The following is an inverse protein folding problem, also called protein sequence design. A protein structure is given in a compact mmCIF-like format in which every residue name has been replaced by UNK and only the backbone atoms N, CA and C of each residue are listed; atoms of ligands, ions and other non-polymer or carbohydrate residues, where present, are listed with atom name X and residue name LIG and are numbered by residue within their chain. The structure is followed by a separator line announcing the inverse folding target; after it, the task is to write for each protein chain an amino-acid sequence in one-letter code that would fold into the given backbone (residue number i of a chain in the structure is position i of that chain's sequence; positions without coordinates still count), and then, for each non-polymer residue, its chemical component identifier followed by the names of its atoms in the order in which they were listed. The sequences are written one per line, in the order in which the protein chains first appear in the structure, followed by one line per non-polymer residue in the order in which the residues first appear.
data_IF_302321704085
#
_entry.id   IF_302321704085
#
_cell.length_a   1.000
_cell.length_b   1.000
_cell.length_c   1.000
_cell.angle_alpha   90.00
_cell.angle_beta   90.00
_cell.angle_gamma   90.00
#
_symmetry.space_group_name_H-M   'P 1'
#
loop_
_entity.id
_entity.type
_entity.pdbx_description
1 polymer ?
#
# COMPACT_ATOMS: atom_id res chain seq x y z
N UNK A 1 -1.42 -18.96 -23.11
CA UNK A 1 -0.74 -17.20 -22.40
C UNK A 1 -0.43 -17.93 -20.86
N UNK A 2 0.18 -17.49 -20.21
CA UNK A 2 0.51 -18.31 -19.01
C UNK A 2 -0.07 -16.90 -18.06
N UNK A 3 -0.92 -17.94 -16.99
CA UNK A 3 -1.74 -17.08 -16.30
C UNK A 3 -1.20 -15.91 -15.23
N UNK A 4 -0.43 -14.88 -15.78
CA UNK A 4 0.16 -14.29 -14.69
C UNK A 4 -0.50 -13.66 -13.89
N UNK A 5 0.29 -13.33 -12.75
CA UNK A 5 -0.77 -13.20 -11.10
C UNK A 5 -0.88 -11.40 -11.31
N UNK A 6 -1.80 -11.04 -10.77
CA UNK A 6 -2.72 -10.01 -10.13
C UNK A 6 -1.89 -8.78 -9.53
N UNK A 7 -1.07 -7.53 -10.06
CA UNK A 7 -0.69 -6.68 -8.76
C UNK A 7 -2.02 -6.01 -8.57
N UNK A 8 -1.92 -5.27 -7.32
CA UNK A 8 -2.97 -4.49 -6.38
C UNK A 8 -1.79 -3.53 -5.70
N UNK A 9 -2.30 -1.92 -6.09
CA UNK A 9 -1.69 -1.09 -5.31
C UNK A 9 -2.90 -0.79 -4.29
N UNK A 10 -2.40 -0.81 -3.18
CA UNK A 10 -3.43 -0.20 -1.86
C UNK A 10 -2.61 1.22 -1.70
N UNK A 11 -3.57 2.20 -1.54
CA UNK A 11 -3.61 3.70 -1.30
C UNK A 11 -4.38 4.07 -0.64
N UNK A 12 -4.14 5.35 0.46
CA UNK A 12 -5.01 5.29 1.14
C UNK A 12 -4.45 6.71 2.21
N UNK A 13 -5.34 7.75 2.68
CA UNK A 13 -4.19 8.30 3.91
C UNK A 13 -4.03 7.77 4.96
N UNK A 14 -2.77 8.73 5.51
CA UNK A 14 -1.90 8.31 6.62
C UNK A 14 -3.46 7.71 8.27
N UNK A 15 -3.78 6.62 8.88
CA UNK A 15 -4.66 6.64 9.28
C UNK A 15 -6.20 5.66 8.95
N UNK A 16 -5.74 5.74 6.90
CA UNK A 16 -7.05 5.16 6.82
C UNK A 16 -7.08 3.48 7.04
N UNK A 17 -6.44 3.08 7.70
CA UNK A 17 -6.06 1.25 8.70
C UNK A 17 -6.20 0.19 7.29
N UNK A 18 -5.22 0.56 6.10
CA UNK A 18 -5.04 -0.16 5.24
C UNK A 18 -4.08 -1.05 6.29
N UNK A 19 -3.33 -1.61 6.64
CA UNK A 19 -2.48 -2.90 7.13
C UNK A 19 -3.64 -3.41 7.80
N UNK A 20 -4.77 -2.60 8.88
CA UNK A 20 -5.41 -3.84 9.64
C UNK A 20 -6.41 -4.34 9.12
N UNK A 21 -6.46 -3.57 7.41
CA UNK A 21 -7.65 -3.93 6.28
C UNK A 21 -7.07 -5.40 5.70
N UNK A 22 -5.95 -4.94 5.04
CA UNK A 22 -4.68 -6.34 4.47
C UNK A 22 -4.90 -7.22 5.55
N UNK A 23 -4.14 -7.12 6.55
CA UNK A 23 -4.31 -8.13 7.61
C UNK A 23 -5.79 -9.09 7.89
N UNK A 24 -6.62 -8.55 7.62
CA UNK A 24 -8.22 -8.99 7.78
C UNK A 24 -8.45 -9.80 6.57
N UNK A 25 -7.54 -9.26 5.54
CA UNK A 25 -8.41 -10.02 4.25
C UNK A 25 -7.39 -11.11 3.85
N UNK A 26 -5.89 -11.04 4.35
CA UNK A 26 -5.24 -12.37 4.45
C UNK A 26 -5.73 -13.25 5.09
N UNK A 27 -6.04 -13.05 6.07
CA UNK A 27 -6.76 -14.07 6.87
C UNK A 27 -7.61 -14.87 6.60
N UNK A 28 -8.31 -14.47 5.73
CA UNK A 28 -9.67 -14.96 5.04
C UNK A 28 -9.34 -15.20 3.96
N UNK A 29 -8.03 -14.92 2.91
CA UNK A 29 -7.87 -15.52 1.78
C UNK A 29 -8.38 -17.09 1.38
N UNK A 30 -8.97 -17.15 0.41
CA UNK A 30 -9.27 -19.18 0.49
C UNK A 30 -8.03 -19.72 -0.31
N UNK A 31 -7.43 -21.01 0.45
CA UNK A 31 -6.41 -21.45 0.26
C UNK A 31 -6.90 -22.06 -1.45
N UNK A 32 -7.74 -22.55 -2.26
CA UNK A 32 -7.79 -22.47 -3.31
C UNK A 32 -7.68 -21.65 -4.30
N UNK A 33 -8.06 -20.17 -3.59
CA UNK A 33 -7.64 -19.15 -4.57
C UNK A 33 -6.10 -19.71 -4.56
N UNK A 34 -5.83 -18.47 -5.89
CA UNK A 34 -4.76 -17.80 -6.56
C UNK A 34 -3.41 -17.78 -5.39
N UNK A 35 -2.57 -17.87 -5.22
CA UNK A 35 -1.70 -17.43 -3.79
C UNK A 35 -1.58 -15.57 -4.06
N UNK A 36 -1.35 -15.43 -2.75
CA UNK A 36 -1.03 -13.69 -2.96
C UNK A 36 0.14 -13.16 -1.76
N UNK A 37 0.63 -12.32 -2.26
CA UNK A 37 1.61 -12.11 -1.57
C UNK A 37 1.83 -10.56 -1.05
N UNK A 38 2.20 -9.76 -0.08
CA UNK A 38 3.02 -8.90 -0.01
C UNK A 38 4.42 -8.73 0.25
N UNK A 39 4.66 -7.79 -1.09
CA UNK A 39 6.37 -7.25 -0.67
C UNK A 39 7.08 -6.81 0.29
N UNK A 40 7.61 -6.86 1.17
CA UNK A 40 8.49 -6.01 1.95
C UNK A 40 9.16 -5.08 1.60
N UNK A 41 8.95 -4.00 1.77
CA UNK A 41 9.11 -2.55 1.05
C UNK A 41 10.68 -2.37 1.40
N UNK A 42 11.12 -1.32 1.10
CA UNK A 42 12.95 -0.65 1.72
C UNK A 42 12.70 0.06 2.06
N UNK A 43 13.01 0.83 3.26
CA UNK A 43 12.63 2.25 3.64
C UNK A 43 13.31 2.87 4.60
N UNK A 44 13.95 4.05 4.15
CA UNK A 44 14.88 4.94 5.10
C UNK A 44 14.67 5.42 5.99
N UNK A 45 13.78 4.47 7.08
CA UNK A 45 13.92 4.75 8.52
C UNK A 45 13.94 3.75 9.32
N UNK A 46 14.10 4.13 10.38
CA UNK A 46 14.05 2.55 11.81
C UNK A 46 12.91 2.77 11.58
N UNK A 47 12.99 0.97 11.68
CA UNK A 47 11.45 0.20 12.09
C UNK A 47 11.08 0.78 13.56
N UNK A 48 9.92 1.04 13.52
CA UNK A 48 8.57 1.38 14.54
C UNK A 48 7.77 0.38 14.97
N UNK A 49 7.53 -0.35 16.02
CA UNK A 49 6.82 -1.42 16.19
C UNK A 49 7.01 -2.85 15.25
N UNK A 50 5.81 -3.31 14.90
CA UNK A 50 5.42 -4.49 13.94
C UNK A 50 5.01 -3.95 12.34
N UNK A 51 5.92 -2.91 11.91
CA UNK A 51 5.57 -3.09 10.57
C UNK A 51 6.71 -3.98 9.54
N UNK A 52 5.95 -4.58 9.03
CA UNK A 52 6.75 -5.05 8.30
C UNK A 52 7.91 -4.65 6.82
N UNK A 53 8.78 -4.10 6.94
CA UNK A 53 9.38 -3.43 5.85
C UNK A 53 10.57 -3.51 6.23
N UNK A 54 12.12 -3.62 4.97
CA UNK A 54 13.44 -3.80 5.34
C UNK A 54 13.94 -1.92 5.41
N UNK A 55 14.29 -1.97 6.63
CA UNK A 55 14.93 -0.42 6.81
C UNK A 55 16.28 -0.68 6.12
N UNK A 56 17.06 0.52 5.42
CA UNK A 56 18.20 0.48 5.14
C UNK A 56 18.44 2.25 5.33
N UNK A 57 19.81 2.63 5.31
CA UNK A 57 20.38 3.88 4.80
C UNK A 57 20.13 4.23 3.79
N UNK A 58 20.14 5.36 3.38
CA UNK A 58 20.31 6.50 2.17
C UNK A 58 20.93 5.78 1.17
N UNK A 59 22.65 5.90 1.55
CA UNK A 59 23.52 5.03 0.77
C UNK A 59 23.25 4.13 0.45
N UNK A 60 22.68 3.02 1.25
CA UNK A 60 22.23 1.92 0.79
C UNK A 60 20.94 1.70 -0.16
N UNK A 61 20.02 2.45 0.28
CA UNK A 61 18.87 2.65 -0.61
C UNK A 61 19.28 3.29 -2.32
N UNK A 62 20.17 4.01 -2.46
CA UNK A 62 20.88 4.38 -3.64
C UNK A 62 21.70 3.66 -3.96
N UNK A 63 22.44 2.58 -3.70
CA UNK A 63 23.27 1.58 -4.32
C UNK A 63 22.03 0.58 -4.73
N UNK A 64 20.85 -0.13 -4.28
CA UNK A 64 20.42 -0.87 -4.34
C UNK A 64 19.18 -0.58 -5.28
N UNK A 65 19.17 0.90 -5.47
CA UNK A 65 18.57 1.71 -6.85
C UNK A 65 19.19 1.55 -7.84
N UNK A 66 20.30 1.76 -8.19
CA UNK A 66 21.58 2.04 -8.90
C UNK A 66 21.22 0.47 -9.76
N UNK A 67 21.69 -0.67 -8.89
CA UNK A 67 21.69 -1.86 -9.35
C UNK A 67 19.95 -2.57 -9.47
N UNK A 68 19.25 -1.90 -10.22
CA UNK A 68 18.18 -1.97 -10.19
C UNK A 68 16.62 -3.00 -9.33
N UNK A 69 17.39 -3.00 -8.22
CA UNK A 69 16.78 -4.19 -7.49
C UNK A 69 15.61 -3.30 -6.53
N UNK A 70 14.90 -2.27 -6.89
CA UNK A 70 13.82 -1.49 -6.98
C UNK A 70 13.13 -1.39 -8.87
N UNK A 71 11.43 -2.35 -8.39
CA UNK A 71 10.52 -1.89 -9.60
C UNK A 71 10.04 0.00 -9.31
N UNK A 72 9.70 -0.04 -8.52
CA UNK A 72 8.84 1.52 -7.69
C UNK A 72 9.96 2.17 -6.74
N UNK A 73 10.41 3.40 -6.70
CA UNK A 73 10.40 3.69 -5.29
C UNK A 73 9.98 5.49 -5.51
N UNK A 74 9.76 6.18 -4.62
CA UNK A 74 8.98 7.63 -4.16
C UNK A 74 9.60 7.80 -3.12
N UNK A 75 9.56 9.36 -3.42
CA UNK A 75 9.97 9.96 -1.93
C UNK A 75 8.71 10.76 -0.97
N UNK A 76 8.86 10.87 0.27
CA UNK A 76 7.85 11.26 1.08
C UNK A 76 8.13 11.35 2.63
N UNK A 77 8.39 12.75 2.55
CA UNK A 77 8.91 13.49 4.06
C UNK A 77 9.81 12.86 4.62
N UNK A 78 10.92 12.83 4.01
CA UNK A 78 12.61 13.22 4.09
C UNK A 78 12.65 11.53 4.15
N UNK A 79 12.11 10.84 3.43
CA UNK A 79 12.02 9.38 3.41
C UNK A 79 11.71 8.12 2.06
N UNK A 80 12.65 7.68 2.15
CA UNK A 80 12.57 6.64 0.19
C UNK A 80 11.87 5.67 0.25
N UNK A 81 11.12 5.01 -0.69
CA UNK A 81 10.82 3.57 -0.46
C UNK A 81 10.71 3.12 -1.88
N UNK A 82 10.86 2.05 -1.49
CA UNK A 82 11.47 0.84 -2.91
C UNK A 82 10.49 -0.02 -2.91
N UNK A 83 9.98 -0.46 -3.67
CA UNK A 83 9.19 -2.04 -3.87
C UNK A 83 9.99 -2.62 -4.70
N UNK A 84 10.57 -4.14 -4.15
CA UNK A 84 11.40 -4.86 -5.01
C UNK A 84 11.09 -5.27 -6.31
N UNK A 85 11.75 -5.38 -7.24
CA UNK A 85 12.10 -5.92 -8.36
C UNK A 85 11.36 -7.73 -8.25
N UNK A 86 11.82 -8.15 -7.54
CA UNK A 86 11.26 -9.90 -7.48
C UNK A 86 10.02 -9.85 -7.36
N UNK A 87 8.84 -8.79 -7.32
CA UNK A 87 7.42 -9.01 -7.51
C UNK A 87 7.34 -9.55 -8.95
N UNK A 88 8.01 -9.22 -10.16
CA UNK A 88 8.12 -9.53 -11.13
C UNK A 88 7.60 -11.07 -11.20
N UNK A 89 8.71 -11.85 -10.87
CA UNK A 89 9.10 -13.32 -10.85
C UNK A 89 7.94 -14.10 -10.10
N UNK A 90 7.29 -13.56 -9.27
CA UNK A 90 5.77 -13.81 -8.26
C UNK A 90 5.19 -13.95 -9.51
N UNK A 91 4.67 -12.20 -10.07
CA UNK A 91 3.78 -11.98 -10.78
C UNK A 91 3.64 -13.01 -11.92
N UNK A 92 5.00 -13.46 -12.60
CA UNK A 92 5.17 -14.47 -13.54
C UNK A 92 4.78 -15.93 -13.59
N UNK A 93 5.15 -16.34 -12.13
CA UNK A 93 5.06 -17.53 -11.58
C UNK A 93 3.52 -17.48 -11.16
N UNK A 94 2.37 -16.69 -11.49
CA UNK A 94 1.21 -16.49 -11.27
C UNK A 94 0.49 -16.03 -9.79
N UNK A 95 1.78 -15.91 -8.96
CA UNK A 95 1.24 -15.29 -7.85
C UNK A 95 0.84 -13.69 -7.67
N UNK A 96 -0.71 -13.66 -7.33
CA UNK A 96 -1.01 -12.08 -7.28
C UNK A 96 0.20 -11.42 -6.29
N UNK A 97 -0.15 -10.09 -6.16
CA UNK A 97 0.76 -9.29 -5.36
C UNK A 97 -0.16 -8.28 -4.58
N UNK A 98 0.38 -7.95 -3.82
CA UNK A 98 -0.81 -7.02 -3.29
C UNK A 98 0.40 -5.40 -2.22
N UNK A 99 0.13 -4.44 -2.92
CA UNK A 99 1.48 -3.55 -1.97
C UNK A 99 1.26 -1.82 -1.38
N UNK A 100 1.28 -1.55 -0.77
CA UNK A 100 0.81 -0.44 -0.08
C UNK A 100 1.59 0.58 -0.75
N UNK A 101 1.72 1.54 -1.37
CA UNK A 101 2.09 2.63 -2.30
C UNK A 101 1.54 4.19 -1.72
N UNK A 102 2.31 5.32 -2.19
CA UNK A 102 1.97 6.37 -2.48
C UNK A 102 1.12 6.68 -3.68
N UNK A 103 0.21 7.42 -3.59
CA UNK A 103 -0.60 8.26 -5.28
C UNK A 103 -0.03 8.46 -5.77
N UNK A 104 1.41 9.22 -5.53
CA UNK A 104 2.28 9.78 -6.87
C UNK A 104 2.95 8.75 -7.52
N UNK A 105 2.86 7.35 -7.01
CA UNK A 105 3.71 6.15 -7.95
C UNK A 105 2.63 5.92 -8.66
N UNK A 106 1.56 6.09 -8.77
CA UNK A 106 0.46 4.62 -9.60
C UNK A 106 0.62 5.36 -11.01
N UNK A 107 0.68 6.78 -11.73
CA UNK A 107 1.69 6.82 -13.07
C UNK A 107 1.94 6.05 -13.71
N UNK A 108 3.53 6.48 -13.10
CA UNK A 108 4.97 5.63 -13.68
C UNK A 108 4.12 3.93 -13.36
N UNK A 109 3.84 3.49 -12.28
CA UNK A 109 3.21 2.24 -11.97
C UNK A 109 2.21 1.33 -12.82
N UNK A 110 1.23 2.35 -13.48
CA UNK A 110 0.85 1.82 -15.15
C UNK A 110 0.84 1.93 -16.03
N UNK A 111 2.39 2.62 -16.30
CA UNK A 111 3.22 2.59 -17.29
C UNK A 111 4.53 1.51 -17.50
N UNK A 112 4.46 0.81 -16.11
CA UNK A 112 5.05 -0.59 -16.06
C UNK A 112 4.16 -1.57 -16.19
N UNK A 113 3.20 -1.69 -15.63
CA UNK A 113 2.16 -2.82 -15.43
C UNK A 113 1.03 -2.12 -15.53
N UNK A 114 0.56 -2.12 -16.97
CA UNK A 114 -0.71 -1.36 -17.55
C UNK A 114 -2.32 -1.71 -16.95
N UNK A 115 -1.65 -2.99 -16.13
CA UNK A 115 -3.37 -4.10 -16.11
C UNK A 115 -3.50 -4.07 -14.49
N UNK A 116 -2.60 -3.49 -13.64
CA UNK A 116 -2.63 -3.09 -12.44
C UNK A 116 -3.78 -2.57 -11.78
N UNK A 117 -4.16 -3.31 -10.53
CA UNK A 117 -5.41 -2.47 -10.15
C UNK A 117 -5.20 -1.64 -8.99
N UNK A 118 -5.98 -0.50 -8.62
CA UNK A 118 -5.47 0.65 -7.53
C UNK A 118 -6.96 0.68 -7.30
N UNK A 119 -6.35 0.04 -5.52
CA UNK A 119 -7.53 -0.09 -4.39
C UNK A 119 -7.19 1.12 -3.59
N UNK A 120 -8.31 1.86 -3.21
CA UNK A 120 -8.15 3.25 -2.85
C UNK A 120 -9.26 2.65 -1.66
N UNK A 121 -8.41 2.74 -0.26
CA UNK A 121 -8.89 2.93 1.01
C UNK A 121 -9.65 4.34 1.60
N UNK A 122 -10.64 4.86 1.48
CA UNK A 122 -11.34 5.98 2.00
C UNK A 122 -11.95 6.02 3.08
N UNK A 123 -11.81 6.81 3.97
CA UNK A 123 -12.37 6.81 5.39
C UNK A 123 -12.57 8.58 5.50
N UNK A 124 -13.54 8.57 6.11
CA UNK A 124 -14.55 9.99 6.41
C UNK A 124 -13.00 11.18 6.91
N UNK A 125 -12.99 12.03 7.08
CA UNK A 125 -11.92 13.53 7.29
C UNK A 125 -11.51 13.28 8.71
N UNK A 126 -13.24 13.30 9.31
CA UNK A 126 -13.00 13.40 11.20
C UNK A 126 -12.33 12.12 11.45
N UNK A 127 -12.59 11.00 11.30
CA UNK A 127 -12.71 9.29 11.23
C UNK A 127 -11.04 9.40 11.22
N UNK A 128 -10.49 9.69 10.18
CA UNK A 128 -8.82 10.06 9.85
C UNK A 128 -8.22 10.32 10.97
N UNK A 129 -8.48 11.96 11.48
CA UNK A 129 -8.05 12.75 11.82
C UNK A 129 -7.69 12.21 13.76
N UNK A 130 -9.12 11.66 14.12
CA UNK A 130 -9.15 10.60 15.19
C UNK A 130 -7.57 9.59 14.76
N UNK A 131 -7.89 8.95 13.83
CA UNK A 131 -7.09 7.71 14.17
C UNK A 131 -5.65 8.13 13.90
N UNK A 132 -5.12 9.78 13.33
CA UNK A 132 -3.97 10.20 12.69
C UNK A 132 -3.29 10.60 14.68
N UNK A 133 -4.12 11.24 15.47
CA UNK A 133 -4.01 11.80 16.78
C UNK A 133 -3.85 10.56 17.72
N UNK A 134 -4.33 9.36 17.92
CA UNK A 134 -4.38 8.14 18.46
C UNK A 134 -3.29 7.50 18.57
N UNK A 135 -2.27 7.71 17.03
CA UNK A 135 -1.13 7.00 16.82
C UNK A 135 -0.31 7.44 17.61
N UNK A 136 0.08 8.38 17.95
CA UNK A 136 0.97 9.26 18.85
C UNK A 136 2.57 8.53 18.65
N UNK A 137 2.70 8.86 17.32
CA UNK A 137 4.11 8.60 16.67
C UNK A 137 5.32 9.98 16.45
N UNK A 138 4.45 10.81 16.98
CA UNK A 138 4.82 11.97 16.55
C UNK A 138 4.11 13.00 18.07
N UNK A 139 5.38 13.83 18.39
CA UNK A 139 4.57 14.80 19.34
C UNK A 139 3.17 15.83 18.41
N UNK A 140 1.93 16.19 19.42
CA UNK A 140 0.60 16.80 18.80
C UNK A 140 1.49 18.13 18.43
N UNK A 141 1.16 18.63 17.01
CA UNK A 141 1.90 20.08 16.45
C UNK A 141 3.22 19.70 16.05
N UNK A 142 3.61 18.65 15.57
CA UNK A 142 5.08 19.12 15.74
C UNK A 142 4.52 18.58 13.53
N UNK A 143 5.84 19.12 12.91
CA UNK A 143 5.47 19.35 11.83
C UNK A 143 5.28 18.79 11.09
N UNK A 144 5.55 16.91 11.13
CA UNK A 144 5.19 16.07 10.63
C UNK A 144 3.49 15.72 10.73
N UNK A 145 3.37 16.05 12.00
CA UNK A 145 1.18 15.61 12.43
C UNK A 145 1.08 16.43 11.18
N UNK A 146 1.24 18.06 11.28
CA UNK A 146 0.52 18.93 10.56
C UNK A 146 0.59 18.73 9.20
N UNK A 147 1.69 18.65 8.50
CA UNK A 147 1.84 17.69 6.94
C UNK A 147 1.05 16.83 7.00
N UNK A 148 0.98 15.89 7.91
CA UNK A 148 -0.38 14.55 7.75
C UNK A 148 -1.82 14.80 7.64
N UNK A 149 -2.24 15.47 8.72
CA UNK A 149 -3.39 16.78 8.67
C UNK A 149 -3.70 17.17 7.11
N UNK A 150 -2.82 18.04 6.87
CA UNK A 150 -3.42 18.89 5.25
C UNK A 150 -3.33 17.52 4.36
N UNK A 151 -2.31 16.80 4.09
CA UNK A 151 -2.69 15.71 3.39
C UNK A 151 -4.05 15.02 3.25
N UNK A 152 -4.47 14.65 4.55
CA UNK A 152 -5.64 13.63 4.68
C UNK A 152 -6.58 14.95 4.28
N UNK A 153 -6.86 16.07 4.49
CA UNK A 153 -7.84 16.79 4.20
C UNK A 153 -7.66 17.33 2.42
N UNK A 154 -6.69 17.19 1.76
CA UNK A 154 -6.57 17.64 -0.04
C UNK A 154 -6.80 15.74 -0.58
N UNK A 155 -6.69 14.39 0.02
CA UNK A 155 -6.49 13.72 -0.78
C UNK A 155 -7.73 12.76 0.29
N UNK A 156 -9.06 13.10 -0.09
CA UNK A 156 -10.02 12.48 0.54
C UNK A 156 -10.86 11.72 -0.95
N UNK A 157 -10.32 11.34 -2.21
CA UNK A 157 -11.08 10.96 -3.08
C UNK A 157 -9.46 10.42 -3.81
N UNK A 158 -9.99 9.68 -4.80
CA UNK A 158 -8.49 9.26 -6.12
C UNK A 158 -9.41 8.79 -7.19
N UNK A 159 -9.36 9.73 -7.98
CA UNK A 159 -10.18 9.92 -9.16
C UNK A 159 -9.77 7.81 -10.32
N UNK A 160 -8.54 7.84 -9.58
CA UNK A 160 -7.93 6.80 -10.93
C UNK A 160 -7.79 5.18 -9.94
N UNK A 161 -8.76 5.20 -8.89
CA UNK A 161 -8.89 4.47 -8.15
C UNK A 161 -9.96 2.72 -9.27
N UNK A 162 -9.24 1.95 -9.43
CA UNK A 162 -10.41 0.92 -10.25
C UNK A 162 -11.12 0.14 -9.04
N UNK A 163 -10.52 0.76 -7.49
CA UNK A 163 -12.10 -0.03 -6.84
C UNK A 163 -12.05 0.71 -5.49
N UNK A 164 -12.81 1.25 -4.61
CA UNK A 164 -12.73 2.40 -3.60
C UNK A 164 -13.39 1.25 -2.52
N UNK A 165 -12.75 0.88 -1.14
CA UNK A 165 -13.15 0.50 -0.14
C UNK A 165 -13.68 1.72 1.04
N UNK A 166 -14.83 1.43 1.51
CA UNK A 166 -15.10 2.34 2.88
C UNK A 166 -14.55 1.13 3.45
N UNK A 167 -13.42 2.28 4.27
CA UNK A 167 -12.88 1.54 5.75
C UNK A 167 -13.20 2.11 7.23
N UNK A 168 -14.43 2.99 6.83
CA UNK A 168 -15.70 3.77 7.97
C UNK A 168 -16.24 2.59 8.92
N UNK A 169 -16.98 1.53 7.82
CA UNK A 169 -17.51 0.45 8.48
C UNK A 169 -16.31 -0.47 9.35
N UNK A 170 -17.38 -1.83 10.38
CA UNK A 170 -16.19 -2.60 10.60
C UNK A 170 -15.63 -3.12 10.00
N UNK A 171 -14.26 -3.50 10.44
CA UNK A 171 -13.40 -3.79 9.99
C UNK A 171 -13.53 -5.32 9.01
N UNK A 172 -14.29 -6.34 9.36
CA UNK A 172 -14.98 -7.18 8.89
C UNK A 172 -15.70 -6.87 7.64
N UNK A 173 -16.56 -6.82 7.20
CA UNK A 173 -17.42 -5.86 6.44
C UNK A 173 -16.10 -5.20 5.18
N UNK A 174 -15.28 -4.01 5.42
CA UNK A 174 -14.22 -3.52 4.50
C UNK A 174 -13.50 -4.76 4.25
N UNK A 175 -13.41 -5.73 4.70
CA UNK A 175 -12.62 -6.81 4.71
C UNK A 175 -13.16 -7.53 3.79
N UNK A 176 -14.56 -8.28 3.56
CA UNK A 176 -15.20 -9.00 3.00
C UNK A 176 -15.41 -8.75 1.46
N UNK A 177 -16.03 -6.88 1.63
CA UNK A 177 -16.09 -6.27 0.20
C UNK A 177 -14.39 -6.21 -0.52
N UNK A 178 -13.53 -5.89 0.34
CA UNK A 178 -12.16 -6.27 -0.29
C UNK A 178 -11.89 -7.07 -0.97
N UNK A 179 -12.04 -8.16 -0.66
CA UNK A 179 -11.41 -10.00 -0.67
C UNK A 179 -12.45 -10.24 -1.85
N UNK A 180 -13.65 -9.64 -1.85
CA UNK A 180 -14.69 -10.19 -3.03
C UNK A 180 -14.19 -9.43 -4.30
N UNK A 181 -14.24 -8.26 -4.25
CA UNK A 181 -13.38 -7.64 -5.38
C UNK A 181 -11.82 -8.08 -5.77
N UNK A 182 -11.20 -8.70 -5.21
CA UNK A 182 -9.46 -8.72 -5.28
C UNK A 182 -10.06 -10.39 -6.33
N UNK A 183 -10.79 -11.26 -5.51
CA UNK A 183 -11.69 -12.96 -5.95
C UNK A 183 -12.13 -12.44 -7.30
N UNK A 184 -12.60 -11.38 -7.56
CA UNK A 184 -13.00 -11.31 -9.01
C UNK A 184 -11.98 -11.25 -9.67
N UNK A 185 -11.10 -11.24 -10.01
CA UNK A 185 -10.35 -11.39 -11.18
C UNK A 185 -9.69 -12.64 -11.36
N UNK A 186 -10.41 -13.80 -12.39
CA UNK A 186 -10.36 -14.70 -12.53
C UNK A 186 -9.47 -14.97 -13.37
N UNK A 187 -8.69 -16.45 -13.92
CA UNK A 187 -7.66 -16.57 -14.63
C UNK A 187 -8.77 -17.28 -15.65
#
# INVERSE_FOLDING_TARGET
MKNRGQLFLIVGNSGSGKDSLLKAVLKRWPVSARPIRIPQRYITRPVHGSEPFISVTSENFDELNQQGKFCLTWHVYDTDYGVPATIFNWLDQGVSVIVNVSRKIIPQARQLIPDLKVIFVSVPLDITLQRIKSRNRESEGGPGFQQRLARAKENQTLADADFVVDNSVPLEEAAEELLNYMLSFKY
#
